data_IF_786778883527
#
_entry.id   IF_786778883527
#
_cell.length_a   1.000
_cell.length_b   1.000
_cell.length_c   1.000
_cell.angle_alpha   90.00
_cell.angle_beta   90.00
_cell.angle_gamma   90.00
#
_symmetry.space_group_name_H-M   'P 1'
#
loop_
_entity.id
_entity.type
_entity.pdbx_description
1 polymer ?
#
# COMPACT_ATOMS: atom_id res chain seq x y z
N UNK A 1 -8.89 16.33 -15.48
CA UNK A 1 -8.86 14.65 -15.02
C UNK A 1 -8.02 14.52 -13.81
N UNK A 2 -8.77 13.85 -12.74
CA UNK A 2 -8.66 14.00 -11.19
C UNK A 2 -7.12 13.50 -11.63
N UNK A 3 -6.29 13.47 -11.30
CA UNK A 3 -4.86 13.47 -11.07
C UNK A 3 -4.87 12.22 -9.72
N UNK A 4 -3.95 11.01 -10.14
CA UNK A 4 -4.82 10.00 -9.35
C UNK A 4 -3.59 10.02 -8.45
N UNK A 5 -3.86 9.37 -6.94
CA UNK A 5 -2.73 9.95 -6.18
C UNK A 5 -2.50 8.60 -5.74
N UNK A 6 -1.30 8.48 -5.72
CA UNK A 6 0.19 7.37 -5.55
C UNK A 6 -0.25 6.83 -4.10
N UNK A 7 -0.64 5.77 -2.97
CA UNK A 7 -0.59 6.05 -1.50
C UNK A 7 0.10 4.55 -1.54
N UNK A 8 0.79 4.91 -0.43
CA UNK A 8 1.45 3.82 0.65
C UNK A 8 0.66 3.01 1.69
N UNK A 9 0.56 2.59 1.98
CA UNK A 9 -0.25 1.79 3.19
C UNK A 9 1.94 1.30 4.32
N UNK A 10 1.66 1.87 5.60
CA UNK A 10 2.58 1.36 6.99
C UNK A 10 1.26 0.33 7.68
N UNK A 11 1.86 -0.48 7.53
CA UNK A 11 1.33 -1.52 8.41
C UNK A 11 -0.24 -2.42 7.57
N UNK A 12 -0.24 -3.56 7.02
CA UNK A 12 -1.29 -4.34 6.75
C UNK A 12 -1.98 -5.34 7.35
N UNK A 13 -2.12 -4.74 8.81
CA UNK A 13 -3.03 -5.08 10.04
C UNK A 13 -4.56 -5.61 9.88
N UNK A 14 -5.64 -5.65 10.28
CA UNK A 14 -6.92 -5.56 10.70
C UNK A 14 -7.27 -4.55 9.97
N UNK A 15 -6.88 -3.19 10.40
CA UNK A 15 -7.19 -1.60 9.86
C UNK A 15 -6.46 -1.74 8.78
N UNK A 16 -5.52 -1.80 8.13
CA UNK A 16 -4.59 -1.97 6.78
C UNK A 16 -5.51 -2.41 5.61
N UNK A 17 -5.75 -3.93 5.90
CA UNK A 17 -6.54 -4.22 4.91
C UNK A 17 -8.09 -3.41 4.49
N UNK A 18 -8.74 -3.31 5.75
CA UNK A 18 -10.01 -2.26 5.37
C UNK A 18 -9.88 -0.99 4.31
N UNK A 19 -8.11 -0.15 4.45
CA UNK A 19 -8.32 1.03 3.94
C UNK A 19 -8.03 0.05 2.26
N UNK A 20 -7.35 -1.07 1.99
CA UNK A 20 -6.82 -1.73 1.11
C UNK A 20 -8.64 -1.55 0.04
N UNK A 21 -9.32 -2.22 1.10
CA UNK A 21 -10.37 -2.15 0.62
C UNK A 21 -11.60 -1.20 0.45
N UNK A 22 -11.39 -0.11 1.08
CA UNK A 22 -12.16 1.03 0.29
C UNK A 22 -10.95 2.18 -0.52
N UNK A 23 -10.13 2.03 -0.35
CA UNK A 23 -9.29 2.62 -1.71
C UNK A 23 -9.38 1.78 -3.02
N UNK A 24 -9.67 1.04 -2.96
CA UNK A 24 -10.32 0.10 -4.28
C UNK A 24 -11.47 0.67 -4.70
N UNK A 25 -12.42 1.08 -4.18
CA UNK A 25 -13.85 2.25 -4.40
C UNK A 25 -13.56 3.64 -4.75
N UNK A 26 -12.36 3.92 -4.82
CA UNK A 26 -11.87 5.23 -5.28
C UNK A 26 -11.33 5.11 -5.97
N UNK A 27 -11.33 5.75 -7.48
CA UNK A 27 -10.88 5.89 -8.48
C UNK A 27 -9.92 6.77 -8.71
N UNK A 28 -9.43 7.53 -7.81
CA UNK A 28 -7.94 8.48 -7.23
C UNK A 28 -7.19 7.88 -6.86
N UNK A 29 -7.42 6.54 -5.83
CA UNK A 29 -6.40 6.35 -4.94
C UNK A 29 -5.61 4.63 -5.14
N UNK A 30 -4.40 4.94 -5.77
CA UNK A 30 -3.80 3.92 -6.13
C UNK A 30 -3.03 3.20 -5.12
N UNK A 31 -3.41 2.62 -4.28
CA UNK A 31 -1.62 1.73 -3.32
C UNK A 31 -1.14 1.27 -4.53
N UNK A 32 0.03 1.81 -4.35
CA UNK A 32 1.36 1.47 -4.87
C UNK A 32 2.35 0.83 -4.21
N UNK A 33 2.25 0.95 -2.67
CA UNK A 33 3.11 0.43 -1.68
C UNK A 33 2.88 -0.10 -0.52
N UNK A 34 2.76 -1.11 0.10
CA UNK A 34 2.96 -1.26 1.94
C UNK A 34 4.31 -1.92 2.36
N UNK A 35 4.01 -1.09 3.05
CA UNK A 35 5.26 -1.34 4.46
C UNK A 35 4.59 -2.18 5.95
N UNK A 36 5.08 -3.75 5.77
CA UNK A 36 5.22 -4.78 6.50
C UNK A 36 6.02 -5.75 7.25
N UNK A 37 6.58 -5.93 8.14
CA UNK A 37 7.40 -6.94 7.99
C UNK A 37 6.76 -8.34 8.48
N UNK A 38 5.17 -8.15 8.40
CA UNK A 38 4.57 -9.81 8.78
C UNK A 38 4.61 -10.29 7.52
N UNK A 39 4.60 -12.17 7.61
CA UNK A 39 4.58 -12.71 6.58
C UNK A 39 3.12 -12.86 6.02
N UNK A 40 1.67 -12.44 6.83
CA UNK A 40 0.74 -11.88 5.76
C UNK A 40 0.11 -10.70 5.16
N UNK A 41 1.22 -9.73 5.40
CA UNK A 41 1.49 -8.93 4.00
C UNK A 41 2.13 -9.17 3.03
N UNK A 42 3.31 -10.26 3.15
CA UNK A 42 3.96 -10.26 2.03
C UNK A 42 2.76 -10.96 1.13
N UNK A 43 1.95 -12.00 1.85
CA UNK A 43 0.74 -13.10 1.01
C UNK A 43 -0.09 -11.96 0.59
N UNK A 44 -0.53 -10.75 1.23
CA UNK A 44 -1.44 -9.95 0.72
C UNK A 44 -0.51 -9.23 -0.68
N UNK A 45 0.49 -8.60 -0.47
CA UNK A 45 1.21 -8.10 -2.04
C UNK A 45 1.34 -8.81 -2.73
N UNK A 46 1.72 -10.19 -2.99
CA UNK A 46 1.37 -11.42 -3.84
C UNK A 46 0.03 -11.24 -4.74
N UNK A 47 -0.94 -11.33 -3.66
CA UNK A 47 -2.29 -11.78 -4.65
C UNK A 47 -2.75 -10.56 -4.74
N UNK A 48 -2.48 -9.18 -4.40
CA UNK A 48 -3.06 -8.00 -5.44
C UNK A 48 -1.54 -7.22 -6.21
N UNK A 49 -0.58 -8.14 -6.30
CA UNK A 49 0.72 -7.54 -6.89
C UNK A 49 0.83 -6.38 -6.60
N UNK A 50 1.15 -5.96 -5.31
CA UNK A 50 1.52 -4.95 -4.51
C UNK A 50 2.57 -5.11 -3.85
N UNK A 51 3.91 -4.48 -4.34
CA UNK A 51 5.08 -4.33 -3.71
C UNK A 51 4.90 -3.95 -2.41
N UNK A 52 6.08 -4.97 -1.02
CA UNK A 52 5.47 -4.70 0.04
C UNK A 52 7.39 -4.58 0.85
N UNK A 53 7.31 -4.06 1.67
CA UNK A 53 8.63 -3.52 2.44
C UNK A 53 8.24 -4.15 3.59
N UNK A 54 9.48 -4.45 4.33
CA UNK A 54 9.67 -4.62 5.81
C UNK A 54 10.02 -3.42 6.61
N UNK A 55 10.59 -2.75 5.94
CA UNK A 55 10.90 -1.25 6.58
C UNK A 55 10.01 0.27 6.06
N UNK A 56 9.38 0.66 6.14
CA UNK A 56 8.84 2.07 6.00
C UNK A 56 9.53 2.92 5.20
N UNK A 57 10.88 3.46 5.79
CA UNK A 57 12.13 3.86 5.20
C UNK A 57 12.43 3.72 3.77
N UNK A 58 12.52 2.23 3.48
CA UNK A 58 12.79 1.86 2.42
C UNK A 58 11.78 2.03 1.58
N UNK A 59 10.28 2.23 1.77
CA UNK A 59 9.25 1.95 1.09
C UNK A 59 9.03 3.34 0.79
N UNK A 60 9.49 4.29 1.34
CA UNK A 60 9.26 5.65 0.81
C UNK A 60 10.51 6.29 -0.13
N UNK A 61 11.42 5.67 0.24
CA UNK A 61 12.98 5.51 -0.46
C UNK A 61 12.80 4.98 -2.17
N UNK A 62 11.96 3.82 -2.14
CA UNK A 62 12.34 3.01 -3.25
C UNK A 62 10.72 3.83 -4.15
N UNK A 63 9.63 3.84 -3.72
CA UNK A 63 8.39 3.84 -4.31
C UNK A 63 8.06 5.29 -4.73
N UNK A 64 7.22 5.24 -5.44
CA UNK A 64 6.92 7.02 -5.91
C UNK A 64 5.58 7.00 -5.53
N UNK A 65 5.29 7.46 -4.64
CA UNK A 65 4.69 8.06 -3.50
C UNK A 65 3.96 9.48 -3.22
N UNK A 66 2.67 9.79 -3.19
CA UNK A 66 1.96 10.66 -2.62
C UNK A 66 1.73 10.73 -1.48
N UNK A 67 1.52 9.77 -1.03
CA UNK A 67 0.83 9.79 0.48
C UNK A 67 1.08 8.54 0.88
N UNK A 68 0.96 8.68 2.57
CA UNK A 68 0.91 7.63 3.03
C UNK A 68 -0.17 7.09 4.03
#
# INVERSE_FOLDING_TARGET
>A
MADSCNIALIGAGSIGRRHIEAMSSVDEAVLVAIADPSPAASELGTTHGIPIFADAEQMLSEADIDAV
#
